data_IF_996592116632
#
_entry.id   IF_996592116632
#
_cell.length_a   1.000
_cell.length_b   1.000
_cell.length_c   1.000
_cell.angle_alpha   90.00
_cell.angle_beta   90.00
_cell.angle_gamma   90.00
#
_symmetry.space_group_name_H-M   'P 1'
#
loop_
_entity.id
_entity.type
_entity.pdbx_description
1 polymer ?
#
# COMPACT_ATOMS: atom_id res chain seq x y z
N UNK A 1 -37.97 66.79 -7.58
CA UNK A 1 -36.74 65.88 -8.91
C UNK A 1 -36.28 65.47 -7.35
N UNK A 2 -35.90 64.24 -6.78
CA UNK A 2 -34.60 63.29 -6.93
C UNK A 2 -34.59 61.85 -7.14
N UNK A 3 -33.50 61.74 -7.73
CA UNK A 3 -33.69 60.77 -8.85
C UNK A 3 -32.81 59.37 -8.12
N UNK A 4 -33.36 58.15 -7.34
CA UNK A 4 -32.56 57.48 -6.61
C UNK A 4 -32.86 55.98 -7.71
N UNK A 5 -31.82 56.23 -8.42
CA UNK A 5 -31.82 54.64 -9.36
C UNK A 5 -30.78 53.97 -9.95
N UNK A 6 -29.99 54.69 -9.89
CA UNK A 6 -28.31 54.09 -9.79
C UNK A 6 -27.82 53.17 -9.35
N UNK A 7 -27.66 53.02 -8.31
CA UNK A 7 -26.51 52.29 -7.57
C UNK A 7 -27.25 50.52 -7.13
N UNK A 8 -28.95 50.35 -7.08
CA UNK A 8 -29.42 49.32 -6.48
C UNK A 8 -29.47 48.67 -8.28
N UNK A 9 -29.26 48.94 -8.91
CA UNK A 9 -29.31 48.38 -10.37
C UNK A 9 -27.98 47.94 -10.50
N UNK A 10 -26.97 48.62 -10.35
CA UNK A 10 -25.50 47.52 -10.55
C UNK A 10 -25.36 46.73 -9.38
N UNK A 11 -25.67 46.82 -8.05
CA UNK A 11 -25.63 45.96 -7.28
C UNK A 11 -26.44 44.42 -7.40
N UNK A 12 -27.31 44.47 -8.06
CA UNK A 12 -28.33 43.50 -8.29
C UNK A 12 -28.09 43.02 -9.86
N UNK A 13 -27.52 43.44 -10.55
CA UNK A 13 -26.35 42.62 -11.43
C UNK A 13 -25.28 42.12 -10.94
N UNK A 14 -24.25 42.65 -10.38
CA UNK A 14 -23.72 42.10 -9.74
C UNK A 14 -23.00 40.84 -8.78
N UNK A 15 -24.90 41.16 -7.87
CA UNK A 15 -25.16 39.43 -7.51
C UNK A 15 -25.34 38.46 -8.32
N UNK A 16 -26.38 38.69 -9.62
CA UNK A 16 -26.63 37.62 -10.49
C UNK A 16 -25.39 37.41 -11.49
N UNK A 17 -24.48 37.83 -11.64
CA UNK A 17 -23.44 37.66 -12.41
C UNK A 17 -22.54 36.56 -11.41
N UNK A 18 -22.39 36.65 -10.08
CA UNK A 18 -21.82 35.66 -9.06
C UNK A 18 -22.74 34.65 -9.17
N UNK A 19 -24.29 34.67 -8.97
CA UNK A 19 -24.50 33.09 -8.66
C UNK A 19 -24.70 32.80 -10.45
N UNK A 20 -24.52 33.11 -11.14
CA UNK A 20 -24.10 32.68 -12.77
C UNK A 20 -22.85 31.87 -12.77
N UNK A 21 -21.92 32.65 -12.23
CA UNK A 21 -20.30 32.13 -12.39
C UNK A 21 -20.53 30.96 -11.03
N UNK A 22 -20.95 30.78 -9.86
CA UNK A 22 -21.23 30.15 -8.79
C UNK A 22 -21.81 28.62 -9.79
N UNK A 23 -22.68 29.16 -10.53
CA UNK A 23 -23.60 28.00 -11.47
C UNK A 23 -22.65 27.15 -12.46
N UNK A 24 -22.14 27.95 -12.85
CA UNK A 24 -20.85 27.82 -14.32
C UNK A 24 -19.96 26.79 -13.54
N UNK A 25 -19.22 27.17 -12.17
CA UNK A 25 -18.34 26.46 -11.71
C UNK A 25 -18.73 25.28 -10.81
N UNK A 26 -20.09 25.08 -10.56
CA UNK A 26 -20.69 24.04 -10.11
C UNK A 26 -21.17 22.90 -11.60
N UNK A 27 -21.53 23.59 -12.14
CA UNK A 27 -21.53 22.84 -13.41
C UNK A 27 -20.65 22.25 -13.63
N UNK A 28 -19.29 22.86 -14.09
CA UNK A 28 -18.25 22.25 -14.09
C UNK A 28 -17.21 21.31 -13.40
N UNK A 29 -17.42 21.69 -12.07
CA UNK A 29 -17.43 20.86 -10.91
C UNK A 29 -18.69 19.09 -11.43
N UNK A 30 -19.75 19.66 -11.71
CA UNK A 30 -20.68 18.51 -12.13
C UNK A 30 -20.07 17.64 -13.60
N UNK A 31 -19.12 18.44 -14.26
CA UNK A 31 -18.46 17.71 -15.56
C UNK A 31 -17.18 17.50 -15.84
N UNK A 32 -16.52 17.17 -14.82
CA UNK A 32 -15.96 16.06 -14.41
C UNK A 32 -16.31 14.54 -15.16
N UNK A 33 -15.95 14.41 -16.24
CA UNK A 33 -16.41 13.22 -16.75
C UNK A 33 -16.51 12.10 -15.38
N UNK A 34 -17.86 11.66 -15.32
CA UNK A 34 -17.61 10.23 -14.44
C UNK A 34 -17.34 9.24 -15.83
N UNK A 35 -16.06 8.65 -15.57
CA UNK A 35 -15.40 7.19 -16.33
C UNK A 35 -16.62 6.32 -15.74
N UNK A 36 -17.64 5.33 -16.32
CA UNK A 36 -18.26 4.58 -16.52
C UNK A 36 -17.42 3.38 -15.55
N UNK A 37 -18.01 3.25 -14.60
CA UNK A 37 -17.12 1.83 -13.62
C UNK A 37 -16.67 1.99 -12.82
N UNK A 38 -16.12 3.73 -12.29
CA UNK A 38 -15.66 3.55 -10.67
C UNK A 38 -16.51 4.13 -9.93
N UNK A 39 -16.64 3.10 -8.61
CA UNK A 39 -17.39 3.26 -7.49
C UNK A 39 -17.15 4.89 -7.01
N UNK A 40 -18.11 4.98 -6.26
CA UNK A 40 -17.94 6.58 -5.07
C UNK A 40 -17.07 6.02 -4.09
N UNK A 41 -16.76 4.54 -3.78
CA UNK A 41 -15.86 4.76 -2.53
C UNK A 41 -14.75 4.70 -3.02
N UNK A 42 -14.12 3.82 -4.36
CA UNK A 42 -13.30 4.22 -4.55
C UNK A 42 -12.60 5.38 -5.48
N UNK A 43 -13.31 6.07 -5.66
CA UNK A 43 -12.61 7.63 -5.95
C UNK A 43 -11.48 8.34 -6.29
N UNK A 44 -11.51 8.63 -4.26
CA UNK A 44 -10.55 8.82 -4.22
C UNK A 44 -8.95 8.13 -4.41
N UNK A 45 -9.26 6.98 -4.56
CA UNK A 45 -8.21 5.67 -4.90
C UNK A 45 -7.66 5.99 -6.36
N UNK A 46 -9.25 5.78 -7.10
CA UNK A 46 -8.75 6.21 -8.58
C UNK A 46 -7.73 7.68 -9.22
N UNK A 47 -7.89 8.41 -8.54
CA UNK A 47 -7.39 9.81 -8.31
C UNK A 47 -5.92 9.43 -8.49
N UNK A 48 -5.41 8.30 -7.87
CA UNK A 48 -4.25 8.69 -7.06
C UNK A 48 -3.78 6.97 -8.12
N UNK A 49 -4.51 6.46 -9.14
CA UNK A 49 -3.87 5.32 -9.27
C UNK A 49 -2.77 4.83 -9.81
N UNK A 50 -1.66 6.12 -10.81
CA UNK A 50 -0.71 6.14 -10.87
C UNK A 50 0.16 6.27 -9.77
N UNK A 51 -0.05 6.37 -8.50
CA UNK A 51 0.81 6.38 -7.33
C UNK A 51 0.74 4.95 -7.19
N UNK A 52 -0.37 4.19 -7.00
CA UNK A 52 -0.32 2.98 -6.73
C UNK A 52 0.39 2.01 -7.41
N UNK A 53 -0.23 2.35 -9.05
CA UNK A 53 0.65 1.50 -10.01
C UNK A 53 1.01 2.24 -10.92
N UNK A 54 2.28 2.56 -11.23
CA UNK A 54 2.83 3.51 -12.65
C UNK A 54 2.30 3.09 -13.85
N UNK A 55 2.04 1.74 -14.26
CA UNK A 55 1.60 0.92 -15.11
C UNK A 55 -0.04 0.96 -15.29
N UNK A 56 -0.87 1.36 -14.66
CA UNK A 56 -2.46 0.92 -14.20
C UNK A 56 -3.00 1.10 -15.19
N UNK A 57 -2.63 1.96 -17.00
CA UNK A 57 -3.09 1.76 -17.96
C UNK A 57 -2.57 0.64 -19.09
N UNK A 58 -1.42 -0.27 -18.39
CA UNK A 58 -0.77 -1.45 -19.38
C UNK A 58 -1.56 -2.51 -19.10
N UNK A 59 -2.77 -2.39 -18.43
CA UNK A 59 -3.66 -3.39 -17.67
C UNK A 59 -3.93 -3.88 -16.69
N UNK A 60 -3.59 -3.13 -15.28
CA UNK A 60 -3.56 -3.46 -13.81
C UNK A 60 -5.02 -3.68 -13.75
N UNK A 61 -5.33 -4.80 -12.78
CA UNK A 61 -6.45 -5.18 -12.08
C UNK A 61 -6.58 -4.78 -10.61
N UNK A 62 -7.30 -4.55 -9.79
CA UNK A 62 -7.74 -3.92 -8.82
C UNK A 62 -9.30 -4.30 -8.55
N UNK A 63 -9.34 -5.19 -7.79
CA UNK A 63 -10.90 -4.99 -6.83
C UNK A 63 -10.96 -3.91 -6.04
N UNK A 64 -12.59 -4.04 -5.43
CA UNK A 64 -12.85 -3.11 -4.58
C UNK A 64 -12.04 -2.95 -3.04
N UNK A 65 -11.31 -3.91 -2.51
CA UNK A 65 -10.31 -3.96 -1.58
C UNK A 65 -9.30 -3.58 -2.00
N UNK A 66 -8.28 -4.19 -3.14
CA UNK A 66 -7.37 -3.98 -3.65
C UNK A 66 -6.95 -2.29 -3.65
N UNK A 67 -7.74 -1.39 -3.96
CA UNK A 67 -8.08 0.13 -3.91
C UNK A 67 -7.54 0.67 -2.72
N UNK A 68 -7.82 -0.09 -1.57
CA UNK A 68 -7.76 0.28 -0.15
C UNK A 68 -7.13 -0.13 0.52
N UNK A 69 -6.08 -1.07 0.52
CA UNK A 69 -5.01 -2.38 0.78
C UNK A 69 -3.87 -1.96 0.09
N UNK A 70 -3.87 -1.59 -1.41
CA UNK A 70 -2.46 -1.46 -1.85
C UNK A 70 -1.65 -0.86 -1.69
N UNK A 71 -0.27 -1.04 -0.81
CA UNK A 71 0.71 0.07 -0.71
C UNK A 71 1.27 0.66 -2.26
N UNK A 72 1.19 2.05 -2.10
CA UNK A 72 1.73 2.55 -3.09
C UNK A 72 3.16 2.15 -3.47
N UNK A 73 3.15 2.48 -5.04
CA UNK A 73 4.26 1.47 -5.95
C UNK A 73 5.75 2.08 -5.09
N UNK A 74 5.56 3.80 -4.49
CA UNK A 74 6.93 4.43 -4.23
C UNK A 74 7.39 3.88 -2.22
N UNK A 75 6.22 3.59 -2.22
CA UNK A 75 6.52 2.74 -0.68
C UNK A 75 6.76 1.13 -0.87
N UNK A 76 6.53 0.38 -1.63
CA UNK A 76 6.77 -0.52 -2.31
C UNK A 76 8.05 -0.80 -2.72
N UNK A 77 8.55 -0.05 -3.48
CA UNK A 77 9.64 -0.03 -3.98
C UNK A 77 11.09 0.29 -2.99
N UNK A 78 10.68 1.30 -1.95
CA UNK A 78 11.73 0.94 -0.77
C UNK A 78 11.81 -0.04 0.31
N UNK A 79 10.64 -0.65 0.44
CA UNK A 79 10.57 -2.12 1.28
C UNK A 79 11.58 -3.39 0.10
N UNK A 80 11.59 -2.73 -1.09
CA UNK A 80 12.34 -4.01 -1.92
C UNK A 80 13.72 -3.50 -1.92
N UNK A 81 13.78 -2.28 -1.70
CA UNK A 81 15.86 -1.60 -1.40
C UNK A 81 15.99 -1.98 -0.35
N UNK A 82 15.38 -2.41 0.85
CA UNK A 82 15.85 -2.61 2.29
C UNK A 82 15.97 -4.18 2.21
N UNK A 83 15.03 -5.03 1.33
CA UNK A 83 15.20 -6.44 1.74
C UNK A 83 16.61 -7.20 1.49
N UNK A 84 17.60 -6.90 1.08
CA UNK A 84 19.02 -7.12 0.98
C UNK A 84 19.47 -8.32 0.02
N UNK A 85 18.43 -9.17 -0.74
CA UNK A 85 18.95 -10.27 -1.55
C UNK A 85 17.49 -11.20 -1.94
N UNK A 86 17.53 -12.07 -2.45
CA UNK A 86 17.70 -13.61 -1.85
C UNK A 86 16.05 -14.18 -2.53
N UNK A 87 15.30 -14.84 -1.52
CA UNK A 87 13.85 -15.08 -1.39
C UNK A 87 12.94 -14.27 -0.43
N UNK A 88 11.81 -13.69 -1.09
CA UNK A 88 11.11 -13.07 -0.26
C UNK A 88 9.35 -13.87 0.16
N UNK A 89 9.20 -13.72 1.04
CA UNK A 89 7.77 -13.94 1.60
C UNK A 89 6.38 -12.77 1.30
N UNK A 90 5.99 -12.58 0.75
CA UNK A 90 5.06 -12.16 0.70
C UNK A 90 3.46 -12.80 1.33
N UNK A 91 3.39 -12.61 2.91
CA UNK A 91 2.64 -13.38 3.66
C UNK A 91 1.30 -12.60 2.97
N UNK A 92 0.51 -12.04 2.57
CA UNK A 92 -0.85 -11.17 2.22
C UNK A 92 -0.51 -10.50 1.36
N UNK A 93 -0.41 -10.94 -0.58
CA UNK A 93 0.10 -10.63 -1.78
C UNK A 93 -0.90 -9.39 -2.32
N UNK A 94 -2.38 -9.74 -1.70
CA UNK A 94 -3.31 -8.83 -2.24
C UNK A 94 -3.27 -9.06 -4.15
N UNK A 95 -3.26 -7.65 -4.19
CA UNK A 95 -3.36 -7.60 -5.81
C UNK A 95 -1.70 -7.34 -6.59
N UNK A 96 -0.69 -7.75 -5.35
CA UNK A 96 0.54 -8.17 -5.92
C UNK A 96 1.68 -6.71 -6.08
N UNK A 97 1.27 -5.43 -5.00
CA UNK A 97 1.87 -4.58 -4.96
C UNK A 97 3.40 -4.31 -4.74
N UNK A 98 3.44 -4.93 -3.26
CA UNK A 98 4.88 -5.23 -2.85
C UNK A 98 5.38 -6.54 -3.68
N UNK A 99 4.53 -7.62 -3.83
CA UNK A 99 5.33 -8.79 -4.60
C UNK A 99 6.39 -8.26 -5.66
N UNK A 100 5.51 -7.42 -6.79
CA UNK A 100 5.69 -6.68 -7.80
C UNK A 100 7.41 -6.02 -7.77
N UNK A 101 6.92 -5.05 -6.67
CA UNK A 101 8.82 -4.46 -6.60
C UNK A 101 9.40 -4.98 -5.95
N UNK A 102 9.75 -6.73 -5.32
CA UNK A 102 10.79 -7.24 -4.96
C UNK A 102 11.05 -8.14 -6.02
N UNK A 103 10.40 -8.39 -6.86
CA UNK A 103 10.36 -9.13 -8.11
C UNK A 103 11.52 -8.21 -8.78
N UNK A 104 10.93 -7.63 -9.18
CA UNK A 104 11.95 -6.26 -9.72
C UNK A 104 12.91 -6.31 -9.61
N UNK A 105 13.49 -6.18 -8.55
CA UNK A 105 14.62 -6.48 -7.54
C UNK A 105 15.68 -7.41 -7.68
N UNK A 106 15.37 -8.33 -8.62
CA UNK A 106 15.61 -10.02 -8.59
C UNK A 106 15.72 -10.94 -7.69
N UNK A 107 14.52 -10.61 -6.84
CA UNK A 107 14.21 -11.48 -6.27
C UNK A 107 13.21 -12.12 -6.24
N UNK A 108 13.43 -13.55 -6.17
CA UNK A 108 12.62 -14.97 -5.90
C UNK A 108 11.26 -14.54 -4.92
N UNK A 109 10.11 -14.44 -5.09
CA UNK A 109 9.12 -13.84 -4.13
C UNK A 109 8.15 -15.17 -4.20
N UNK A 110 7.65 -15.40 -2.83
CA UNK A 110 6.77 -16.70 -2.89
C UNK A 110 5.19 -15.54 -2.52
N UNK A 111 4.41 -15.69 -3.28
CA UNK A 111 3.26 -14.79 -2.75
C UNK A 111 2.05 -15.17 -2.55
N UNK A 112 1.78 -15.21 -0.98
CA UNK A 112 0.74 -15.96 -0.72
C UNK A 112 -0.31 -15.01 -0.25
N UNK A 113 -1.87 -15.35 -0.80
CA UNK A 113 -3.06 -14.98 -0.80
C UNK A 113 -4.24 -15.97 -0.25
N UNK A 114 -4.49 -15.77 1.09
CA UNK A 114 -5.84 -16.90 1.12
C UNK A 114 -7.00 -16.83 -0.32
N UNK A 115 -7.49 -15.28 -0.37
CA UNK A 115 -8.28 -15.44 -1.54
C UNK A 115 -7.84 -15.51 -3.04
N UNK A 116 -8.34 -16.64 -3.73
CA UNK A 116 -7.55 -17.09 -4.85
C UNK A 116 -7.60 -16.29 -6.14
N UNK A 117 -8.73 -15.20 -6.05
CA UNK A 117 -9.14 -13.79 -6.97
C UNK A 117 -7.90 -13.01 -6.91
N UNK A 118 -7.52 -12.65 -5.29
CA UNK A 118 -6.21 -11.94 -5.37
C UNK A 118 -5.05 -12.00 -6.12
N UNK A 119 -4.96 -13.54 -5.84
CA UNK A 119 -3.63 -14.15 -6.70
C UNK A 119 -3.79 -14.38 -7.68
N UNK A 120 -5.04 -14.75 -8.42
CA UNK A 120 -5.21 -14.25 -9.91
C UNK A 120 -4.94 -12.82 -10.72
N UNK A 121 -5.35 -11.70 -9.62
CA UNK A 121 -4.78 -10.17 -10.16
C UNK A 121 -3.63 -10.15 -9.45
N UNK A 122 -2.76 -10.07 -9.33
CA UNK A 122 -1.52 -10.33 -8.45
C UNK A 122 -0.84 -10.82 -9.93
N UNK A 123 -0.99 -12.58 -10.18
CA UNK A 123 -0.18 -12.80 -11.05
C UNK A 123 -0.68 -11.85 -12.54
N UNK A 124 -1.65 -11.45 -12.71
CA UNK A 124 -1.61 -10.22 -14.04
C UNK A 124 -1.20 -9.35 -14.12
N UNK A 125 -1.36 -8.71 -12.81
CA UNK A 125 -0.60 -7.67 -12.62
C UNK A 125 0.93 -7.70 -12.60
N UNK A 126 1.64 -8.67 -12.41
CA UNK A 126 3.11 -9.17 -12.24
C UNK A 126 3.09 -9.26 -13.78
N UNK A 127 2.77 -9.83 -14.67
CA UNK A 127 2.69 -10.16 -15.83
C UNK A 127 3.24 -8.51 -16.40
N UNK A 128 1.84 -7.21 -17.03
CA UNK A 128 2.17 -5.92 -17.20
C UNK A 128 3.33 -5.66 -16.65
N UNK A 129 4.25 -6.11 -15.55
CA UNK A 129 5.66 -5.57 -15.02
C UNK A 129 6.54 -6.21 -15.64
N UNK A 130 6.27 -7.71 -16.34
CA UNK A 130 7.24 -8.57 -17.00
C UNK A 130 8.04 -9.63 -16.03
N UNK A 131 7.61 -9.43 -14.21
CA UNK A 131 8.30 -10.15 -13.50
C UNK A 131 7.81 -11.50 -13.08
N UNK A 132 6.75 -11.83 -13.53
CA UNK A 132 6.13 -12.86 -13.22
C UNK A 132 6.57 -14.14 -13.58
N UNK A 133 7.67 -14.44 -13.97
CA UNK A 133 8.85 -15.73 -13.65
C UNK A 133 9.29 -15.74 -12.42
N UNK A 134 9.41 -14.59 -11.82
CA UNK A 134 10.59 -14.24 -10.38
C UNK A 134 9.37 -14.56 -9.28
N UNK A 135 8.05 -14.91 -9.22
CA UNK A 135 6.41 -14.94 -8.10
C UNK A 135 6.17 -16.08 -8.38
N UNK A 136 6.14 -16.98 -7.75
CA UNK A 136 5.82 -18.00 -7.20
C UNK A 136 4.36 -18.07 -6.70
N UNK A 137 3.01 -17.80 -6.88
CA UNK A 137 1.98 -17.72 -6.59
C UNK A 137 1.13 -19.28 -5.86
N UNK A 138 1.00 -18.64 -4.47
CA UNK A 138 0.16 -19.40 -3.60
C UNK A 138 -1.49 -18.81 -2.92
N UNK A 139 -2.24 -20.05 -3.26
CA UNK A 139 -3.44 -19.83 -3.07
C UNK A 139 -3.21 -20.18 -1.43
N UNK A 140 -3.40 -20.03 -0.27
CA UNK A 140 -3.86 -20.40 1.01
C UNK A 140 -3.71 -19.30 2.07
N UNK A 141 -4.32 -20.01 3.48
CA UNK A 141 -3.75 -19.37 4.76
C UNK A 141 -2.01 -19.21 4.83
N UNK A 142 -1.50 -18.05 5.18
CA UNK A 142 -0.01 -17.64 5.80
C UNK A 142 -0.02 -18.85 7.06
N UNK A 143 -1.05 -18.54 7.75
CA UNK A 143 -0.51 -18.74 9.31
C UNK A 143 -0.94 -20.35 8.73
N UNK A 144 -1.26 -21.30 8.49
CA UNK A 144 -1.07 -22.53 8.23
C UNK A 144 0.44 -22.73 7.26
N UNK A 145 0.94 -22.56 6.46
CA UNK A 145 1.60 -22.69 6.02
C UNK A 145 3.01 -21.96 6.14
N UNK A 146 3.01 -21.12 7.04
CA UNK A 146 4.54 -21.15 7.60
C UNK A 146 4.82 -21.85 8.40
N UNK A 147 4.36 -23.07 8.92
CA UNK A 147 4.82 -23.83 9.28
C UNK A 147 6.08 -24.94 8.33
N UNK A 148 5.53 -24.74 6.78
CA UNK A 148 6.27 -25.87 6.08
C UNK A 148 7.25 -24.68 5.26
N UNK A 149 7.30 -23.94 5.00
CA UNK A 149 8.03 -22.80 4.37
C UNK A 149 9.53 -22.04 5.20
N UNK A 150 9.79 -22.70 6.82
CA UNK A 150 10.76 -23.07 6.80
C UNK A 150 11.61 -23.99 6.78
N UNK A 151 11.19 -24.44 5.79
CA UNK A 151 12.04 -26.03 5.47
C UNK A 151 13.49 -25.31 4.03
N UNK A 152 12.73 -24.56 3.72
CA UNK A 152 13.32 -24.25 2.63
C UNK A 152 13.75 -22.90 1.95
N UNK A 153 13.70 -21.37 2.78
CA UNK A 153 14.28 -20.37 2.22
C UNK A 153 14.78 -19.25 3.50
N UNK A 154 16.39 -18.79 2.72
CA UNK A 154 16.34 -17.23 3.40
C UNK A 154 15.92 -16.23 3.37
N UNK A 155 14.77 -16.22 3.80
CA UNK A 155 13.69 -15.24 3.70
C UNK A 155 14.49 -14.11 4.09
N UNK A 156 14.94 -12.70 3.45
CA UNK A 156 15.47 -11.66 3.72
C UNK A 156 13.91 -10.44 4.13
N UNK A 157 12.87 -10.63 3.87
CA UNK A 157 11.57 -9.84 4.13
C UNK A 157 10.53 -10.78 4.12
N UNK A 158 9.33 -10.24 5.03
CA UNK A 158 8.20 -10.34 5.27
C UNK A 158 7.05 -9.08 5.11
N UNK A 159 6.45 -8.71 4.00
CA UNK A 159 5.55 -7.65 4.01
C UNK A 159 4.02 -7.95 4.61
N UNK A 160 4.03 -7.15 4.64
CA UNK A 160 2.36 -7.25 6.08
C UNK A 160 1.64 -6.22 5.30
N UNK A 161 0.61 -6.42 5.06
CA UNK A 161 -0.33 -4.78 4.63
C UNK A 161 -1.48 -5.29 5.94
N UNK A 162 -1.18 -4.53 7.20
CA UNK A 162 -2.73 -4.72 8.27
C UNK A 162 -3.38 -3.70 7.79
N UNK A 163 -4.44 -3.66 6.72
CA UNK A 163 -5.44 -2.52 6.80
C UNK A 163 -7.10 -3.47 6.78
N UNK A 164 -7.72 -3.30 8.11
CA UNK A 164 -8.88 -3.68 8.43
C UNK A 164 -9.56 -3.70 9.98
N UNK A 165 -9.23 -2.64 11.53
CA UNK A 165 -10.03 -2.88 12.38
C UNK A 165 -10.00 -4.40 12.95
N UNK A 166 -9.06 -5.30 12.63
CA UNK A 166 -8.54 -6.71 13.42
C UNK A 166 -7.58 -5.75 14.70
N UNK A 167 -7.95 -6.63 15.92
CA UNK A 167 -7.37 -6.40 17.11
C UNK A 167 -5.82 -6.31 17.38
N UNK A 168 -4.85 -5.57 18.34
CA UNK A 168 -3.71 -5.68 18.26
C UNK A 168 -3.06 -7.19 18.22
N UNK A 169 -3.94 -8.62 19.47
CA UNK A 169 -3.86 -9.70 19.34
C UNK A 169 -3.07 -10.47 17.89
N UNK A 170 -3.74 -9.69 16.96
CA UNK A 170 -3.88 -10.67 15.60
C UNK A 170 -2.24 -9.93 14.98
N UNK A 171 -1.56 -9.22 15.43
CA UNK A 171 -0.29 -8.83 14.96
C UNK A 171 1.09 -9.15 15.89
N UNK A 172 1.11 -9.30 16.96
CA UNK A 172 1.41 -10.16 17.50
C UNK A 172 2.05 -11.59 17.15
N UNK A 173 1.02 -12.12 17.00
CA UNK A 173 0.60 -13.69 16.36
C UNK A 173 1.25 -13.62 15.27
N UNK A 174 1.01 -12.54 14.14
CA UNK A 174 1.73 -13.12 13.13
C UNK A 174 3.27 -12.98 12.57
N UNK A 175 3.54 -11.78 14.05
CA UNK A 175 4.95 -11.83 14.25
C UNK A 175 5.96 -13.19 14.64
N UNK A 176 5.34 -13.44 15.78
CA UNK A 176 6.21 -14.41 16.39
C UNK A 176 6.00 -15.70 15.37
N UNK A 177 4.95 -15.65 14.41
CA UNK A 177 5.17 -16.78 13.04
C UNK A 177 5.77 -16.50 11.85
N UNK A 178 6.28 -15.45 12.01
CA UNK A 178 7.26 -14.72 11.06
C UNK A 178 8.56 -15.01 11.65
N UNK A 179 8.89 -14.65 12.71
CA UNK A 179 10.27 -14.62 13.35
C UNK A 179 10.53 -16.62 13.52
N UNK A 180 9.62 -17.00 13.43
CA UNK A 180 9.90 -19.01 13.21
C UNK A 180 10.50 -18.99 12.22
N UNK A 181 10.04 -18.32 10.82
CA UNK A 181 10.50 -18.40 9.36
C UNK A 181 11.89 -17.14 9.30
N UNK A 182 12.13 -16.21 9.20
CA UNK A 182 13.22 -15.78 9.96
C UNK A 182 13.49 -14.03 10.73
N UNK A 183 14.42 -14.16 10.89
CA UNK A 183 14.75 -12.48 11.63
C UNK A 183 14.35 -11.39 11.14
N UNK A 184 14.49 -11.52 9.49
CA UNK A 184 14.65 -10.21 8.90
C UNK A 184 12.95 -9.85 8.30
N UNK A 185 12.41 -9.15 9.16
CA UNK A 185 11.04 -8.47 8.68
C UNK A 185 10.32 -7.48 8.25
N UNK A 186 9.41 -7.00 7.38
CA UNK A 186 9.25 -5.64 7.10
C UNK A 186 7.51 -5.80 7.16
N UNK A 187 7.03 -4.88 8.26
CA UNK A 187 5.90 -5.06 8.68
C UNK A 187 5.49 -3.43 8.23
N UNK A 188 4.39 -3.63 7.25
CA UNK A 188 3.90 -2.23 7.21
C UNK A 188 2.59 -2.17 7.82
N UNK A 189 2.36 -1.28 8.77
CA UNK A 189 1.57 -0.82 9.61
C UNK A 189 0.37 0.22 9.46
N UNK A 190 -0.62 0.38 10.04
CA UNK A 190 -1.56 1.81 10.39
C UNK A 190 -0.91 3.03 10.55
N UNK A 191 -1.35 3.86 10.10
CA UNK A 191 -0.25 5.30 10.53
C UNK A 191 -1.08 5.69 12.32
N UNK A 192 -1.84 4.62 12.95
CA UNK A 192 -2.39 5.08 14.25
C UNK A 192 -2.22 4.73 15.47
N UNK A 193 -1.22 2.91 15.10
CA UNK A 193 -0.31 2.67 16.02
C UNK A 193 0.54 2.91 16.63
N UNK A 194 0.84 2.54 18.15
CA UNK A 194 1.34 2.96 19.32
C UNK A 194 2.95 2.71 18.89
N UNK A 195 3.64 3.40 18.61
CA UNK A 195 4.81 3.08 18.11
C UNK A 195 5.51 2.38 19.31
N UNK A 196 5.69 2.34 20.77
CA UNK A 196 6.06 1.51 21.73
C UNK A 196 5.58 -0.03 21.78
N UNK A 197 4.26 0.04 21.23
CA UNK A 197 4.01 -1.55 21.09
C UNK A 197 4.80 -2.24 20.22
N UNK A 198 4.93 -1.62 19.08
CA UNK A 198 6.02 -1.61 17.65
C UNK A 198 6.82 -2.32 18.22
N UNK A 199 7.99 -1.33 18.94
CA UNK A 199 8.89 -1.39 19.67
C UNK A 199 9.05 -2.87 20.61
N UNK A 200 8.28 -3.16 21.49
CA UNK A 200 7.64 -4.21 21.99
C UNK A 200 8.34 -5.97 21.74
N UNK A 201 7.52 -5.23 19.85
CA UNK A 201 7.22 -6.96 19.08
C UNK A 201 9.01 -7.13 19.09
N UNK A 202 10.05 -6.44 18.66
CA UNK A 202 11.50 -6.35 18.74
C UNK A 202 11.82 -7.81 20.29
N UNK A 203 11.62 -7.32 21.43
CA UNK A 203 11.87 -8.14 22.68
C UNK A 203 10.97 -9.42 22.57
N UNK A 204 10.17 -9.97 21.93
CA UNK A 204 9.16 -11.41 21.62
C UNK A 204 10.79 -11.95 21.46
N UNK A 205 11.75 -11.83 20.69
CA UNK A 205 12.87 -12.66 20.14
C UNK A 205 13.64 -12.88 21.48
N UNK A 206 15.01 -14.01 21.57
CA UNK A 206 15.84 -13.76 22.56
C UNK A 206 17.05 -14.07 21.39
N UNK A 207 17.85 -13.45 21.63
CA UNK A 207 18.07 -12.08 21.95
C UNK A 207 16.77 -10.98 20.70
N UNK A 208 16.74 -10.27 21.78
CA UNK A 208 15.83 -9.09 21.04
C UNK A 208 16.46 -8.98 19.29
N UNK A 209 15.30 -8.30 18.56
CA UNK A 209 15.85 -8.21 17.22
C UNK A 209 16.03 -6.21 16.93
N UNK A 210 16.94 -6.37 16.57
CA UNK A 210 17.27 -4.61 16.24
C UNK A 210 15.58 -4.43 15.24
N UNK A 211 15.48 -2.99 15.48
CA UNK A 211 14.05 -2.37 14.67
C UNK A 211 14.08 -1.09 14.31
N UNK A 212 13.73 -0.95 13.21
CA UNK A 212 14.03 0.34 13.01
C UNK A 212 12.52 0.93 12.35
N UNK A 213 11.88 2.22 12.43
CA UNK A 213 10.62 2.46 12.56
C UNK A 213 11.01 3.79 11.44
N UNK A 214 10.08 3.85 10.40
CA UNK A 214 9.88 4.50 9.25
C UNK A 214 8.21 4.88 9.15
N UNK A 215 8.11 6.34 8.97
CA UNK A 215 6.66 6.79 8.69
C UNK A 215 6.74 6.99 7.51
N UNK A 216 6.18 6.67 6.75
CA UNK A 216 5.76 5.98 4.98
C UNK A 216 4.80 8.06 4.40
N UNK A 217 5.14 8.41 3.39
CA UNK A 217 4.65 9.89 3.09
C UNK A 217 4.32 9.42 1.43
N UNK A 218 3.46 9.52 1.17
CA UNK A 218 2.80 10.14 -0.47
C UNK A 218 2.37 11.03 -0.68
N UNK A 219 3.01 12.36 -1.43
CA UNK A 219 2.58 13.61 -1.94
C UNK A 219 2.13 14.28 -0.11
N UNK A 220 2.71 14.12 0.90
CA UNK A 220 3.13 14.72 1.96
C UNK A 220 1.88 14.34 3.16
N UNK A 221 1.48 13.23 2.30
CA UNK A 221 0.14 12.70 3.23
C UNK A 221 0.71 10.98 3.76
N UNK A 222 1.16 11.03 5.38
CA UNK A 222 1.28 9.69 5.99
C UNK A 222 0.54 9.07 5.64
N UNK A 223 0.91 7.83 5.00
CA UNK A 223 0.05 6.73 4.36
C UNK A 223 -0.05 5.39 5.65
N UNK A 224 1.06 5.15 6.65
CA UNK A 224 1.47 4.04 7.33
C UNK A 224 2.67 4.29 8.20
N UNK A 225 3.46 3.32 8.87
CA UNK A 225 4.76 3.08 9.42
C UNK A 225 5.46 1.87 8.77
N UNK A 226 6.40 1.81 8.63
CA UNK A 226 6.99 0.43 8.15
C UNK A 226 8.12 0.11 9.63
N UNK A 227 8.00 -1.19 9.98
CA UNK A 227 8.79 -1.54 10.96
C UNK A 227 9.91 -2.24 10.73
N UNK A 228 10.85 -2.53 10.00
CA UNK A 228 12.15 -3.29 10.03
C UNK A 228 12.63 -3.76 11.33
N UNK A 229 12.77 -5.28 11.22
CA UNK A 229 13.48 -5.91 11.80
C UNK A 229 14.84 -6.86 11.74
N UNK A 230 15.39 -7.33 12.40
CA UNK A 230 16.56 -7.75 11.67
C UNK A 230 17.64 -7.28 11.28
N UNK A 231 18.25 -7.31 10.01
CA UNK A 231 19.41 -6.78 9.32
C UNK A 231 18.50 -6.37 8.27
N UNK A 232 17.22 -5.98 8.10
CA UNK A 232 16.23 -5.21 7.10
C UNK A 232 16.36 -3.75 7.73
N UNK A 233 16.43 -3.71 9.31
CA UNK A 233 16.66 -2.48 9.82
C UNK A 233 17.93 -1.64 9.84
N UNK A 234 18.95 -2.10 9.40
CA UNK A 234 20.10 -1.41 8.71
C UNK A 234 20.34 -0.57 7.73
N UNK A 235 19.67 -0.92 7.16
CA UNK A 235 19.38 -0.24 5.44
C UNK A 235 20.68 -0.67 4.91
N UNK A 236 20.83 -0.10 3.51
CA UNK A 236 22.48 -0.87 2.76
C UNK A 236 23.31 -0.18 3.62
N UNK A 237 24.14 -1.36 4.01
CA UNK A 237 25.47 -0.55 4.28
C UNK A 237 25.83 0.32 2.64
N UNK A 238 26.31 1.10 2.74
CA UNK A 238 27.35 1.58 1.52
C UNK A 238 28.25 0.63 0.78
N UNK A 239 28.15 -0.21 0.32
CA UNK A 239 29.16 -0.83 -0.14
C UNK A 239 30.27 0.31 -1.47
N UNK A 240 30.51 1.37 -0.62
CA UNK A 240 31.87 1.61 -0.89
C UNK A 240 32.49 1.56 -2.30
#
# INVERSE_FOLDING_TARGET
MKTEVPIQRKIRRSKRQRKLAKRRVKKRAKKRVKEEGVSPLVEKYWLQRYDLFSKYDEGVKLDEEGWFSVTPEEIAVRHAERSGGGVVVDCFTGVGGNSIQFAKMCYHVVAIDIDPQKVEMALSNAKVYGVEDYVDFIVGDFIQLAPSLKITLSLEALVRECYAGREQIVWYSLFQIAQTITPNIIMFLPRNVDLLQVEELSWLSSPPLCVEIEKNYVNSYLKGITAYFGDAAFGKMELS
#
